data_IF_809132154630
#
_entry.id   IF_809132154630
#
_cell.length_a   1.000
_cell.length_b   1.000
_cell.length_c   1.000
_cell.angle_alpha   90.00
_cell.angle_beta   90.00
_cell.angle_gamma   90.00
#
_symmetry.space_group_name_H-M   'P 1'
#
loop_
_entity.id
_entity.type
_entity.pdbx_description
1 polymer ?
#
# COMPACT_ATOMS: atom_id res chain seq x y z
N UNK A 1 1.49 -13.51 -12.96
CA UNK A 1 0.30 -13.23 -12.14
C UNK A 1 0.02 -14.03 -11.09
N UNK A 2 -0.49 -14.25 -10.05
CA UNK A 2 -1.03 -15.15 -8.86
C UNK A 2 -0.78 -14.99 -7.38
N UNK A 3 -1.14 -15.95 -6.95
CA UNK A 3 -1.04 -16.08 -5.10
C UNK A 3 -1.30 -17.48 -5.35
N UNK A 4 -0.63 -17.87 -4.25
CA UNK A 4 -0.88 -18.93 -3.36
C UNK A 4 -0.89 -18.86 -2.03
N UNK A 5 -1.67 -19.86 -1.21
CA UNK A 5 -2.40 -19.82 0.22
C UNK A 5 -1.26 -21.57 0.50
N UNK A 6 -0.86 -21.75 1.51
CA UNK A 6 -0.05 -22.33 2.18
C UNK A 6 -0.17 -22.66 3.45
N UNK A 7 -0.31 -23.84 3.91
CA UNK A 7 -0.86 -23.86 5.16
C UNK A 7 -0.67 -25.41 5.87
N UNK A 8 -0.07 -25.63 7.26
CA UNK A 8 -0.06 -27.08 7.89
C UNK A 8 -1.70 -27.29 8.71
N UNK A 9 -2.27 -26.40 8.69
CA UNK A 9 -3.61 -26.82 9.29
C UNK A 9 -4.82 -27.17 8.55
N UNK A 10 -5.10 -28.50 8.29
CA UNK A 10 -6.39 -29.09 7.65
C UNK A 10 -7.53 -28.05 7.82
N UNK A 11 -8.01 -28.03 8.77
CA UNK A 11 -9.44 -27.06 9.30
C UNK A 11 -9.04 -25.79 8.18
N UNK A 12 -8.08 -24.81 8.13
CA UNK A 12 -7.94 -23.46 7.40
C UNK A 12 -7.77 -24.09 5.78
N UNK A 13 -7.19 -25.19 5.47
CA UNK A 13 -7.21 -25.36 4.27
C UNK A 13 -8.31 -25.79 3.59
N UNK A 14 -9.15 -26.36 4.54
CA UNK A 14 -10.40 -26.85 3.79
C UNK A 14 -11.63 -25.99 3.85
N UNK A 15 -11.41 -25.02 4.61
CA UNK A 15 -12.04 -23.61 4.68
C UNK A 15 -12.03 -22.75 3.65
N UNK A 16 -10.36 -22.41 3.47
CA UNK A 16 -10.05 -21.84 2.29
C UNK A 16 -10.61 -22.62 0.59
N UNK A 17 -10.77 -23.80 0.78
CA UNK A 17 -11.31 -23.97 -0.81
C UNK A 17 -12.85 -24.10 -0.87
N UNK A 18 -13.37 -23.16 -0.11
CA UNK A 18 -15.02 -23.45 0.31
C UNK A 18 -14.79 -21.91 -0.79
N UNK A 19 -14.02 -20.87 -0.44
CA UNK A 19 -13.73 -19.24 -0.96
C UNK A 19 -13.12 -19.49 -2.50
N UNK A 20 -11.83 -20.65 -2.84
CA UNK A 20 -11.18 -20.50 -3.87
C UNK A 20 -12.22 -20.69 -4.93
N UNK A 21 -13.17 -21.55 -4.93
CA UNK A 21 -14.00 -21.56 -6.27
C UNK A 21 -14.73 -20.36 -6.50
N UNK A 22 -15.49 -19.79 -6.07
CA UNK A 22 -16.27 -18.84 -6.25
C UNK A 22 -15.68 -17.52 -6.71
N UNK A 23 -14.44 -17.47 -6.00
CA UNK A 23 -14.10 -15.82 -5.92
C UNK A 23 -12.37 -16.23 -7.11
N UNK A 24 -11.84 -17.22 -6.86
CA UNK A 24 -10.85 -17.29 -7.61
C UNK A 24 -10.59 -18.40 -8.90
N UNK A 25 -11.38 -19.67 -8.86
CA UNK A 25 -11.18 -20.62 -9.59
C UNK A 25 -11.02 -21.94 -8.87
N UNK A 26 -10.96 -22.98 -9.81
CA UNK A 26 -10.46 -24.49 -9.80
C UNK A 26 -9.40 -24.36 -8.70
N UNK A 27 -9.19 -25.51 -7.31
CA UNK A 27 -8.87 -25.71 -6.71
C UNK A 27 -7.18 -25.90 -6.66
N UNK A 28 -6.66 -26.42 -8.28
CA UNK A 28 -5.60 -26.76 -8.25
C UNK A 28 -4.89 -25.34 -8.98
N UNK A 29 -5.46 -24.87 -9.77
CA UNK A 29 -5.07 -23.86 -10.72
C UNK A 29 -5.39 -22.45 -10.40
N UNK A 30 -6.57 -22.20 -9.74
CA UNK A 30 -7.30 -20.85 -9.66
C UNK A 30 -7.62 -20.43 -10.68
N UNK A 31 -8.17 -20.95 -11.72
CA UNK A 31 -8.44 -20.79 -12.81
C UNK A 31 -6.94 -19.55 -13.94
N UNK A 32 -5.94 -19.70 -13.21
CA UNK A 32 -4.83 -19.71 -14.05
C UNK A 32 -4.58 -20.21 -15.17
N UNK A 33 -4.08 -19.67 -16.33
CA UNK A 33 -3.75 -20.34 -17.37
C UNK A 33 -2.38 -20.68 -17.09
N UNK A 34 -1.83 -22.18 -17.97
CA UNK A 34 -0.87 -22.67 -17.99
C UNK A 34 0.69 -21.41 -18.12
N UNK A 35 0.58 -20.75 -19.14
CA UNK A 35 1.98 -19.84 -19.41
C UNK A 35 2.14 -18.89 -17.71
N UNK A 36 0.30 -18.49 -17.31
CA UNK A 36 0.84 -17.95 -16.35
C UNK A 36 1.39 -18.73 -14.62
N UNK A 37 1.00 -19.98 -14.93
CA UNK A 37 1.68 -21.10 -13.99
C UNK A 37 3.28 -20.85 -13.96
N UNK A 38 3.58 -21.52 -15.24
CA UNK A 38 4.71 -21.27 -15.80
C UNK A 38 5.80 -20.14 -15.39
N UNK A 39 5.00 -18.56 -15.47
CA UNK A 39 5.69 -17.72 -15.41
C UNK A 39 6.00 -17.49 -13.36
N UNK A 40 4.73 -17.98 -13.02
CA UNK A 40 4.27 -18.39 -10.95
C UNK A 40 5.94 -18.63 -10.83
N UNK A 41 6.02 -20.38 -11.56
CA UNK A 41 7.14 -21.17 -10.75
C UNK A 41 8.53 -20.71 -10.93
N UNK A 42 8.79 -20.21 -12.25
CA UNK A 42 10.29 -19.71 -12.38
C UNK A 42 10.33 -18.51 -11.49
N UNK A 43 9.40 -17.49 -11.26
CA UNK A 43 9.31 -16.42 -9.94
C UNK A 43 9.79 -16.89 -8.84
N UNK A 44 8.82 -17.57 -8.55
CA UNK A 44 9.16 -18.86 -7.04
C UNK A 44 10.58 -18.66 -7.06
N UNK A 45 11.26 -19.71 -7.94
CA UNK A 45 12.72 -19.90 -7.81
C UNK A 45 13.36 -18.83 -7.81
N UNK A 46 13.24 -17.87 -8.89
CA UNK A 46 13.83 -16.82 -8.55
C UNK A 46 13.81 -15.70 -7.30
N UNK A 47 12.98 -16.04 -6.83
CA UNK A 47 12.82 -14.96 -5.13
C UNK A 47 13.44 -15.91 -4.49
N UNK A 48 13.84 -16.96 -4.33
CA UNK A 48 14.87 -17.20 -3.46
C UNK A 48 16.64 -17.13 -3.96
N UNK A 49 16.67 -16.90 -4.96
CA UNK A 49 18.07 -15.88 -5.07
C UNK A 49 18.74 -14.55 -4.44
N UNK A 50 19.77 -14.60 -4.18
CA UNK A 50 19.91 -13.91 -3.05
C UNK A 50 20.44 -12.24 -3.93
N UNK A 51 20.88 -12.37 -4.92
CA UNK A 51 21.20 -10.94 -5.84
C UNK A 51 19.69 -10.81 -6.17
N UNK A 52 19.03 -11.57 -6.29
CA UNK A 52 17.44 -11.21 -6.54
C UNK A 52 16.30 -10.61 -5.34
N UNK A 53 16.73 -10.88 -4.26
CA UNK A 53 16.19 -10.46 -3.13
C UNK A 53 17.54 -9.17 -2.71
N UNK A 54 18.56 -9.15 -2.68
CA UNK A 54 19.37 -8.06 -2.27
C UNK A 54 18.79 -7.14 -3.09
N UNK A 55 19.22 -6.58 -4.68
CA UNK A 55 18.62 -5.79 -5.72
C UNK A 55 17.00 -5.68 -5.11
N UNK A 56 15.91 -6.23 -4.80
CA UNK A 56 14.79 -6.01 -4.50
C UNK A 56 14.93 -4.55 -3.33
N UNK A 57 15.56 -5.24 -1.89
CA UNK A 57 15.91 -5.03 -0.96
C UNK A 57 16.69 -3.19 -0.60
N UNK A 58 17.38 -3.60 -1.70
CA UNK A 58 18.41 -2.22 -1.76
C UNK A 58 17.31 -0.96 -2.05
N UNK A 59 16.42 -1.41 -3.13
CA UNK A 59 16.19 -0.35 -3.92
C UNK A 59 15.42 0.51 -2.66
N UNK A 60 14.32 -0.40 -2.13
CA UNK A 60 13.32 0.13 -0.84
C UNK A 60 14.35 0.69 0.12
N UNK A 61 15.66 0.49 0.93
CA UNK A 61 16.30 0.72 1.33
C UNK A 61 17.24 2.30 1.27
N UNK A 62 17.32 1.99 -0.61
CA UNK A 62 17.88 3.62 -1.10
C UNK A 62 16.65 4.93 -1.14
N UNK A 63 15.17 4.06 -1.32
CA UNK A 63 14.37 5.20 -0.65
C UNK A 63 14.31 5.49 0.43
N UNK A 64 13.95 4.81 1.44
CA UNK A 64 14.70 4.78 3.30
C UNK A 64 15.33 6.03 3.79
N UNK A 65 16.65 6.11 3.02
CA UNK A 65 17.68 6.61 3.21
C UNK A 65 17.36 8.56 2.73
N UNK A 66 16.56 8.28 1.47
CA UNK A 66 16.72 9.54 0.91
C UNK A 66 15.20 10.40 1.77
N UNK A 67 14.28 9.37 2.73
CA UNK A 67 13.53 9.60 3.32
C UNK A 67 13.71 10.42 4.99
N UNK A 68 15.21 9.14 5.42
CA UNK A 68 16.10 9.61 6.20
C UNK A 68 16.41 11.09 6.03
N UNK A 69 17.11 11.27 5.39
CA UNK A 69 17.91 12.42 5.29
C UNK A 69 16.99 13.89 4.82
N UNK A 70 15.48 13.54 4.73
CA UNK A 70 14.51 14.98 4.71
C UNK A 70 14.14 15.07 6.19
N UNK A 71 14.08 14.16 6.77
CA UNK A 71 13.54 13.67 8.43
C UNK A 71 11.64 13.12 7.91
N UNK A 72 11.64 12.93 7.09
CA UNK A 72 10.03 12.05 6.42
C UNK A 72 9.68 10.78 7.33
N UNK A 73 8.90 10.62 8.25
CA UNK A 73 8.56 9.73 9.32
C UNK A 73 8.08 8.70 8.42
N UNK A 74 8.73 7.64 8.23
CA UNK A 74 7.99 5.88 7.74
C UNK A 74 7.87 5.05 8.99
N UNK A 75 7.28 3.75 8.86
CA UNK A 75 7.23 2.32 8.99
C UNK A 75 8.67 1.95 9.12
N UNK A 76 9.31 1.72 10.10
CA UNK A 76 10.40 0.78 10.61
C UNK A 76 10.80 -0.63 10.73
N UNK A 77 11.90 -1.65 10.73
CA UNK A 77 12.67 -1.06 9.49
C UNK A 77 11.94 -1.02 8.23
N UNK A 78 12.75 -0.72 7.24
CA UNK A 78 12.35 -0.40 5.85
C UNK A 78 13.26 -2.14 5.30
N UNK A 79 12.23 -2.28 4.20
CA UNK A 79 12.32 -4.02 3.70
C UNK A 79 11.18 -3.87 3.05
N UNK A 80 10.99 -5.07 2.41
CA UNK A 80 10.13 -6.13 1.75
C UNK A 80 9.84 -4.75 0.24
N UNK A 81 8.89 -4.64 -0.24
CA UNK A 81 8.49 -4.38 -1.34
C UNK A 81 7.93 -2.74 -1.41
N UNK A 82 7.67 -2.04 -0.33
CA UNK A 82 7.45 -0.88 0.13
C UNK A 82 7.62 -0.04 0.94
N UNK A 83 7.88 1.34 0.92
CA UNK A 83 7.99 2.06 2.02
C UNK A 83 6.45 2.53 2.51
N UNK A 84 6.41 2.58 3.78
CA UNK A 84 4.91 3.07 4.72
C UNK A 84 5.12 4.46 5.17
N UNK A 85 4.89 5.64 4.54
CA UNK A 85 4.92 6.84 5.27
C UNK A 85 3.74 6.97 5.83
N UNK A 86 4.39 7.68 7.17
CA UNK A 86 3.61 7.75 8.18
C UNK A 86 2.77 8.99 8.03
N UNK A 87 1.76 9.23 7.72
CA UNK A 87 0.90 10.10 7.25
C UNK A 87 0.31 11.03 8.37
N UNK A 88 -0.26 10.22 9.83
CA UNK A 88 -0.30 10.72 10.56
C UNK A 88 0.52 11.71 11.72
N UNK A 89 2.18 11.71 11.13
CA UNK A 89 3.33 12.48 12.14
C UNK A 89 3.36 13.77 10.63
N UNK A 90 2.95 13.34 9.59
CA UNK A 90 3.01 14.71 8.69
C UNK A 90 2.23 15.55 8.87
N UNK A 91 0.69 14.81 8.44
CA UNK A 91 -0.31 15.93 8.43
C UNK A 91 -0.90 16.49 9.83
N UNK A 92 -0.50 16.46 11.26
CA UNK A 92 -0.98 16.56 12.38
C UNK A 92 -1.77 17.59 12.40
N UNK A 93 -2.69 18.79 11.57
CA UNK A 93 -3.16 19.61 11.59
C UNK A 93 -4.80 18.94 10.53
N UNK A 94 -4.53 18.04 9.84
CA UNK A 94 -5.49 17.22 9.20
C UNK A 94 -6.52 16.55 10.31
N UNK A 95 -7.57 16.69 10.60
CA UNK A 95 -8.43 15.87 11.20
C UNK A 95 -8.64 14.19 11.22
N UNK A 96 -8.29 13.79 11.79
CA UNK A 96 -8.19 12.15 11.32
C UNK A 96 -9.45 11.38 10.58
N UNK A 97 -10.51 12.39 10.98
CA UNK A 97 -11.97 11.99 10.30
C UNK A 97 -11.86 12.53 8.60
N UNK A 98 -10.97 13.51 8.28
CA UNK A 98 -10.49 13.71 7.01
C UNK A 98 -9.41 12.74 6.25
N UNK A 99 -8.92 12.02 6.77
CA UNK A 99 -8.49 11.09 6.47
C UNK A 99 -6.75 11.03 5.90
N UNK A 100 -5.88 11.45 6.55
CA UNK A 100 -4.69 12.12 6.60
C UNK A 100 -3.69 11.26 5.61
N UNK A 101 -3.58 9.78 5.83
CA UNK A 101 -3.27 9.38 4.69
C UNK A 101 -3.49 9.51 3.58
N UNK A 102 -4.67 9.44 2.98
CA UNK A 102 -5.61 9.70 1.42
C UNK A 102 -5.44 11.11 1.38
N UNK A 103 -5.43 12.17 2.25
CA UNK A 103 -5.03 13.60 2.30
C UNK A 103 -3.32 13.14 1.22
N UNK A 104 -2.32 12.84 2.10
CA UNK A 104 -1.17 12.76 2.05
C UNK A 104 -1.48 12.05 0.10
N UNK A 105 -1.89 10.87 0.15
CA UNK A 105 -1.87 10.84 -1.16
C UNK A 105 -2.40 10.92 -2.29
N UNK A 106 -3.23 12.55 -2.13
CA UNK A 106 -3.78 13.61 -3.30
C UNK A 106 -2.47 14.64 -3.20
N UNK A 107 -2.11 14.73 -1.99
CA UNK A 107 -1.19 15.84 -1.91
C UNK A 107 0.15 15.18 -3.30
N UNK A 108 0.57 14.17 -2.65
CA UNK A 108 1.73 13.82 -3.48
C UNK A 108 1.48 13.65 -5.00
N UNK A 109 0.05 13.07 -5.30
CA UNK A 109 0.08 12.84 -6.73
C UNK A 109 -0.15 14.54 -7.57
N UNK A 110 -0.45 15.54 -6.70
CA UNK A 110 -1.05 16.90 -7.43
C UNK A 110 0.59 16.96 -7.61
N UNK A 111 1.41 16.74 -6.37
CA UNK A 111 2.86 17.73 -6.76
C UNK A 111 3.59 17.01 -7.76
N UNK A 112 3.60 15.67 -8.12
CA UNK A 112 4.41 14.99 -9.33
C UNK A 112 3.59 13.77 -9.79
N UNK A 113 2.71 13.59 -9.90
CA UNK A 113 1.67 12.85 -10.13
C UNK A 113 2.16 11.41 -9.77
N UNK A 114 3.00 11.28 -8.35
CA UNK A 114 2.75 10.12 -8.10
C UNK A 114 1.76 9.24 -7.61
N UNK A 115 1.36 8.12 -7.52
CA UNK A 115 0.37 7.52 -7.34
C UNK A 115 1.22 6.33 -6.03
N UNK A 116 0.30 6.69 -4.50
CA UNK A 116 0.23 5.81 -3.76
C UNK A 116 -0.77 5.33 -3.40
N UNK A 117 -0.85 4.12 -2.12
CA UNK A 117 -1.94 3.73 -2.16
C UNK A 117 -2.27 3.95 -0.13
N UNK A 118 -3.10 4.38 0.28
CA UNK A 118 -3.94 4.40 1.77
C UNK A 118 -3.84 3.37 2.40
N UNK A 119 -2.89 3.15 3.39
CA UNK A 119 -3.03 1.96 4.19
C UNK A 119 -3.50 2.35 5.16
N UNK A 120 -4.24 2.74 6.02
CA UNK A 120 -5.26 3.54 7.00
C UNK A 120 -6.50 3.87 7.21
N UNK A 121 -7.18 5.00 7.44
CA UNK A 121 -8.71 4.91 7.70
C UNK A 121 -9.68 4.34 6.83
N UNK A 122 -9.22 4.78 5.63
CA UNK A 122 -10.46 4.13 4.57
C UNK A 122 -10.55 2.60 4.64
N UNK A 123 -9.06 2.44 4.26
CA UNK A 123 -8.70 0.62 4.47
C UNK A 123 -9.28 0.21 5.52
N UNK A 124 -9.60 0.34 6.90
CA UNK A 124 -9.73 -0.02 7.98
C UNK A 124 -11.11 -0.22 7.91
N UNK A 125 -11.99 0.44 7.16
CA UNK A 125 -13.30 0.40 6.94
C UNK A 125 -14.01 1.23 8.07
N UNK A 126 -15.43 0.38 7.81
CA UNK A 126 -16.89 0.81 8.98
C UNK A 126 -16.06 -0.38 9.86
N UNK A 127 -16.75 0.07 11.07
CA UNK A 127 -17.71 -1.21 12.00
C UNK A 127 -18.64 -1.68 11.58
N UNK A 128 -19.02 -2.98 11.29
CA UNK A 128 -19.77 -4.04 10.82
C UNK A 128 -21.59 -3.81 11.60
N UNK A 129 -21.24 -3.07 12.84
CA UNK A 129 -23.02 -2.77 13.38
C UNK A 129 -22.94 -1.92 13.40
N UNK A 130 -22.44 -0.75 13.90
CA UNK A 130 -22.08 0.71 14.45
C UNK A 130 -21.92 1.76 13.37
N UNK A 131 -21.32 1.07 11.79
CA UNK A 131 -21.10 1.50 10.81
C UNK A 131 -20.20 3.22 10.92
N UNK A 132 -19.82 3.02 12.02
CA UNK A 132 -18.76 4.14 12.43
C UNK A 132 -17.33 3.79 11.41
N UNK A 133 -16.75 4.98 11.47
CA UNK A 133 -15.22 4.89 11.09
C UNK A 133 -14.25 4.09 11.67
N UNK A 134 -13.41 3.38 11.54
CA UNK A 134 -12.36 2.82 12.31
C UNK A 134 -11.24 3.47 12.40
N UNK A 135 -10.78 4.24 13.18
CA UNK A 135 -9.25 4.87 13.53
C UNK A 135 -8.80 4.01 14.41
N UNK A 136 -7.65 3.58 13.56
CA UNK A 136 -6.46 2.23 14.24
C UNK A 136 -5.49 2.96 14.53
N UNK A 137 -4.04 2.50 14.65
CA UNK A 137 -3.21 2.88 15.47
C UNK A 137 -2.17 3.40 14.05
N UNK A 138 -2.40 3.38 12.99
CA UNK A 138 -1.68 3.02 11.75
C UNK A 138 -2.76 3.97 10.70
N UNK A 139 -2.05 4.94 10.45
CA UNK A 139 -2.55 6.09 9.03
C UNK A 139 -1.20 6.32 7.75
N UNK A 140 -1.18 5.29 7.05
CA UNK A 140 0.08 5.26 6.62
C UNK A 140 -0.21 5.42 4.98
N UNK A 141 0.75 5.95 3.99
CA UNK A 141 0.88 6.05 2.89
C UNK A 141 1.77 5.11 2.00
N UNK A 142 1.47 4.10 1.76
CA UNK A 142 1.97 2.58 1.06
C UNK A 142 2.60 3.34 -0.52
N UNK A 143 4.01 3.41 -0.73
CA UNK A 143 4.81 3.87 -2.04
C UNK A 143 5.51 2.10 -2.52
N UNK A 144 4.98 1.26 -3.53
CA UNK A 144 5.33 0.17 -3.70
C UNK A 144 6.42 0.39 -4.53
N UNK A 145 7.83 -0.43 -4.44
CA UNK A 145 8.62 -0.43 -5.00
C UNK A 145 8.26 -1.51 -6.13
N UNK A 146 8.01 -1.19 -7.50
CA UNK A 146 7.55 -2.29 -8.23
C UNK A 146 9.42 -2.67 -8.78
N UNK A 147 9.96 -4.21 -9.12
CA UNK A 147 11.04 -4.45 -8.90
C UNK A 147 11.02 -4.47 -10.73
N UNK A 148 12.32 -4.04 -11.11
CA UNK A 148 12.86 -3.77 -12.48
C UNK A 148 12.05 -2.91 -13.35
N UNK A 149 11.23 -2.01 -12.75
CA UNK A 149 10.63 -1.00 -13.17
C UNK A 149 11.02 0.54 -12.91
N UNK A 150 11.46 0.74 -11.89
CA UNK A 150 12.32 2.02 -10.70
C UNK A 150 13.61 2.03 -10.97
N UNK A 151 13.98 2.47 -11.48
CA UNK A 151 15.64 3.30 -10.97
C UNK A 151 15.31 4.17 -9.34
N UNK A 152 16.84 4.43 -9.33
CA UNK A 152 17.27 5.07 -8.56
C UNK A 152 16.81 7.09 -8.27
N UNK A 153 16.97 7.07 -10.04
CA UNK A 153 16.42 8.50 -9.93
C UNK A 153 15.17 8.73 -10.23
N UNK A 154 14.21 7.37 -10.43
CA UNK A 154 12.60 7.74 -9.92
C UNK A 154 12.52 7.75 -8.42
N UNK A 155 13.36 7.46 -7.84
CA UNK A 155 13.56 6.81 -6.11
C UNK A 155 13.57 8.31 -5.59
N UNK A 156 14.53 9.14 -6.49
CA UNK A 156 14.82 10.51 -6.02
C UNK A 156 13.97 11.72 -6.08
N UNK A 157 13.02 11.47 -7.14
CA UNK A 157 12.14 12.19 -7.55
C UNK A 157 10.82 12.13 -6.47
N UNK A 158 10.53 10.56 -6.35
CA UNK A 158 9.53 10.40 -4.86
C UNK A 158 9.65 10.80 -3.74
N UNK A 159 11.62 11.05 -3.43
CA UNK A 159 11.91 11.56 -1.94
C UNK A 159 11.90 13.35 -2.16
N UNK A 160 11.95 13.83 -3.03
CA UNK A 160 11.71 15.43 -3.33
C UNK A 160 10.35 15.34 -3.15
N UNK A 161 9.32 14.91 -4.41
CA UNK A 161 7.99 15.25 -4.34
C UNK A 161 7.06 15.37 -2.84
N UNK A 162 8.03 14.12 -2.03
CA UNK A 162 7.54 14.13 -0.56
C UNK A 162 8.15 14.83 0.37
N UNK A 163 9.00 15.51 0.04
CA UNK A 163 9.89 16.69 0.73
C UNK A 163 8.64 17.84 1.01
N UNK A 164 8.91 18.37 -0.31
CA UNK A 164 7.85 19.26 -1.08
C UNK A 164 6.65 19.25 -0.34
N UNK A 165 6.01 18.30 -0.38
CA UNK A 165 4.83 17.83 0.43
C UNK A 165 4.96 18.13 2.23
N UNK A 166 5.97 17.45 2.77
CA UNK A 166 6.47 17.72 4.24
C UNK A 166 7.13 19.04 4.33
N UNK A 167 7.80 19.95 3.41
CA UNK A 167 7.75 21.06 4.07
C UNK A 167 6.59 21.87 3.99
N UNK A 168 5.74 22.12 3.31
CA UNK A 168 4.71 22.68 3.56
C UNK A 168 3.17 22.12 3.96
N UNK A 169 3.16 21.09 5.06
CA UNK A 169 2.58 20.31 5.58
C UNK A 169 1.53 20.86 6.56
N UNK A 170 2.40 22.13 7.72
CA UNK A 170 1.46 22.94 8.53
C UNK A 170 0.24 23.87 7.46
N UNK A 171 0.91 24.03 6.29
CA UNK A 171 -0.23 24.96 5.34
C UNK A 171 -1.44 23.79 4.99
N UNK A 172 -1.47 22.54 5.25
CA UNK A 172 -2.46 21.32 4.96
C UNK A 172 -3.35 21.29 5.81
N UNK A 173 -4.81 21.93 6.10
CA UNK A 173 -4.86 21.63 7.17
C UNK A 173 -6.49 21.20 7.29
N UNK A 174 -7.05 21.13 6.05
CA UNK A 174 -8.13 19.97 5.51
C UNK A 174 -7.66 18.89 4.65
N UNK A 175 -8.82 18.19 4.95
CA UNK A 175 -8.15 16.76 4.46
C UNK A 175 -9.33 16.10 2.80
N UNK A 176 -9.75 15.00 3.28
CA UNK A 176 -11.04 14.43 2.06
C UNK A 176 -12.13 13.88 2.82
N UNK A 177 -13.24 14.34 2.01
CA UNK A 177 -14.26 14.19 3.00
C UNK A 177 -14.58 12.56 1.93
N UNK A 178 -15.43 11.55 2.24
CA UNK A 178 -16.32 10.49 1.91
C UNK A 178 -17.70 10.76 0.80
N UNK A 179 -17.63 11.16 -0.08
CA UNK A 179 -19.11 11.68 -0.88
C UNK A 179 -19.90 10.39 -1.01
N UNK A 180 -19.40 9.13 -1.14
CA UNK A 180 -19.68 8.27 -1.57
C UNK A 180 -18.85 6.59 -1.37
N UNK A 181 -19.59 5.78 -0.89
CA UNK A 181 -18.93 4.41 -1.06
C UNK A 181 -19.61 3.31 -0.82
N UNK A 182 -19.33 2.34 -1.39
CA UNK A 182 -20.19 0.77 -1.62
C UNK A 182 -19.88 0.26 0.40
N UNK A 183 -21.23 -0.71 0.67
CA UNK A 183 -21.18 -1.24 2.02
C UNK A 183 -19.81 -1.93 2.48
N UNK A 184 -19.46 -3.07 1.65
CA UNK A 184 -17.89 -3.42 1.65
C UNK A 184 -16.95 -2.75 0.74
N UNK A 185 -15.70 -3.06 1.82
CA UNK A 185 -14.21 -3.14 0.54
C UNK A 185 -14.34 -1.54 -0.19
N UNK A 186 -14.68 -0.53 0.33
CA UNK A 186 -15.04 0.90 0.08
C UNK A 186 -13.85 1.14 -0.57
N UNK A 187 -12.30 0.87 0.54
CA UNK A 187 -10.66 1.42 -0.69
C UNK A 187 -10.90 1.11 -1.52
N UNK A 188 -11.75 0.10 -2.12
CA UNK A 188 -11.34 0.43 -3.81
C UNK A 188 -12.36 1.03 -4.79
N UNK A 189 -14.04 1.59 -4.12
CA UNK A 189 -14.80 1.94 -4.44
C UNK A 189 -15.21 3.30 -3.78
N UNK A 190 -14.69 4.15 -3.28
CA UNK A 190 -15.15 5.15 -2.27
C UNK A 190 -14.52 6.54 -3.35
N UNK A 191 -15.57 7.06 -3.28
CA UNK A 191 -15.34 8.77 -3.99
C UNK A 191 -15.28 9.53 -3.16
N UNK A 192 -14.10 10.32 -2.80
CA UNK A 192 -13.59 11.43 -2.53
C UNK A 192 -13.94 13.16 -3.01
N UNK A 193 -13.87 13.98 -1.72
CA UNK A 193 -13.99 14.91 -2.25
C UNK A 193 -12.61 16.05 -1.34
N UNK A 194 -12.17 16.82 -2.24
CA UNK A 194 -11.33 17.89 -1.29
C UNK A 194 -11.62 18.62 -0.21
N UNK A 195 -11.15 18.77 0.55
CA UNK A 195 -11.88 20.28 1.65
C UNK A 195 -11.09 21.38 1.39
#
# INVERSE_FOLDING_TARGET
MGGVIATRHEDWYEGAKRFCIPYEGYLTYGGMNGRDMEALAVGLDENTEFDNLETRIRQVQYLAARLDEFGIPYQRPAGGHAIFVDASKILTKVPKEEFPAQTLTVELYLEAGIRGCEIGYILADRDPVTRENRFGGLDLLRLCVARRVYTNNHMDVIAVALKNVFDRRNEITRGVRIVWETELMRHFTVKLEKL
#
